data_IF_029497623295
#
_entry.id   IF_029497623295
#
_cell.length_a   1.000
_cell.length_b   1.000
_cell.length_c   1.000
_cell.angle_alpha   90.00
_cell.angle_beta   90.00
_cell.angle_gamma   90.00
#
_symmetry.space_group_name_H-M   'P 1'
#
loop_
_entity.id
_entity.type
_entity.pdbx_description
1 polymer ?
#
# COMPACT_ATOMS: atom_id res chain seq x y z
N UNK A 1 -12.88 -20.07 49.52
CA UNK A 1 -12.34 -19.18 49.89
C UNK A 1 -11.10 -19.05 49.04
N UNK A 2 -11.49 -17.61 47.99
CA UNK A 2 -10.37 -16.98 47.77
C UNK A 2 -9.28 -17.91 46.18
N UNK A 3 -9.90 -17.44 44.75
CA UNK A 3 -9.01 -16.58 43.79
C UNK A 3 -7.76 -16.80 43.75
N UNK A 4 -7.49 -17.20 42.39
CA UNK A 4 -6.71 -16.55 41.94
C UNK A 4 -7.10 -16.37 39.75
N UNK A 5 -7.31 -14.82 39.65
CA UNK A 5 -7.84 -14.85 38.42
C UNK A 5 -6.36 -14.64 37.52
N UNK A 6 -6.72 -15.40 36.21
CA UNK A 6 -5.51 -15.03 34.90
C UNK A 6 -5.78 -13.86 34.70
N UNK A 7 -5.23 -13.21 34.52
CA UNK A 7 -4.89 -11.86 33.82
C UNK A 7 -4.62 -12.06 32.34
N UNK A 8 -5.85 -12.60 31.58
CA UNK A 8 -5.27 -12.55 29.30
C UNK A 8 -5.19 -10.48 29.44
N UNK A 9 -3.97 -10.61 29.10
CA UNK A 9 -3.16 -9.23 29.00
C UNK A 9 -4.24 -8.96 27.31
N UNK A 10 -5.06 -8.45 27.42
CA UNK A 10 -5.61 -7.73 26.07
C UNK A 10 -4.20 -6.95 25.30
N UNK A 11 -3.99 -7.88 24.14
CA UNK A 11 -2.73 -7.13 23.30
C UNK A 11 -3.38 -5.96 22.75
N UNK A 12 -3.08 -4.59 23.52
CA UNK A 12 -3.71 -3.53 22.40
C UNK A 12 -3.58 -3.63 21.05
N UNK A 13 -4.22 -3.51 20.01
CA UNK A 13 -4.33 -3.38 19.16
C UNK A 13 -3.75 -1.93 18.58
N UNK A 14 -2.59 -1.90 17.88
CA UNK A 14 -2.38 -0.43 17.90
C UNK A 14 -2.72 0.07 16.81
N UNK A 15 -4.23 0.49 16.46
CA UNK A 15 -4.47 1.39 15.54
C UNK A 15 -3.73 2.32 15.04
N UNK A 16 -2.90 1.69 13.70
CA UNK A 16 -2.22 2.91 12.86
C UNK A 16 -3.49 3.90 12.21
N UNK A 17 -3.58 4.95 12.74
CA UNK A 17 -4.13 6.24 11.29
C UNK A 17 -3.45 6.51 10.54
N UNK A 18 -4.52 6.77 9.51
CA UNK A 18 -3.70 7.41 7.84
C UNK A 18 -4.22 8.67 7.61
N UNK A 19 -3.97 9.29 6.73
CA UNK A 19 -3.67 10.53 6.54
C UNK A 19 -4.42 10.22 4.84
N UNK A 20 -5.58 10.35 4.26
CA UNK A 20 -5.68 10.15 3.17
C UNK A 20 -6.23 11.80 1.98
N UNK A 21 -5.55 12.08 1.33
CA UNK A 21 -6.15 12.79 0.51
C UNK A 21 -7.41 12.20 -0.65
N UNK A 22 -8.54 12.91 -0.36
CA UNK A 22 -10.04 12.31 -1.11
C UNK A 22 -9.99 13.36 -2.35
N UNK A 23 -10.02 13.35 -3.20
CA UNK A 23 -10.13 14.16 -4.89
C UNK A 23 -11.91 13.80 -4.61
N UNK A 24 -12.34 15.46 -3.94
CA UNK A 24 -13.51 15.52 -4.39
C UNK A 24 -14.18 15.75 -5.87
N UNK A 25 -14.72 15.51 -6.75
CA UNK A 25 -14.78 15.62 -8.08
C UNK A 25 -16.52 16.60 -7.58
N UNK A 26 -16.40 17.67 -7.54
CA UNK A 26 -18.05 18.25 -7.34
C UNK A 26 -17.53 19.79 -8.00
N UNK A 27 -19.05 19.76 -9.03
CA UNK A 27 -18.87 21.06 -10.10
C UNK A 27 -19.15 22.41 -8.85
N UNK A 28 -19.01 23.67 -9.33
CA UNK A 28 -19.36 25.10 -8.36
C UNK A 28 -20.74 24.90 -8.16
N UNK A 29 -20.57 25.43 -6.53
CA UNK A 29 -21.88 26.97 -6.59
C UNK A 29 -20.59 27.98 -6.08
N UNK A 30 -21.00 29.31 -6.31
CA UNK A 30 -20.09 30.14 -5.86
C UNK A 30 -21.34 31.14 -4.81
N UNK A 31 -20.37 31.33 -3.55
CA UNK A 31 -20.82 32.06 -2.19
C UNK A 31 -19.62 32.62 -2.09
N UNK A 32 -19.07 33.77 -1.80
CA UNK A 32 -18.06 34.92 -1.48
C UNK A 32 -18.34 34.86 0.16
N UNK A 33 -17.15 34.59 0.58
CA UNK A 33 -17.02 34.25 1.82
C UNK A 33 -15.10 34.72 1.76
N UNK A 34 -14.51 35.88 2.00
CA UNK A 34 -13.26 35.77 2.38
C UNK A 34 -12.67 35.44 3.54
N UNK A 35 -12.84 33.81 3.45
CA UNK A 35 -11.84 33.12 4.05
C UNK A 35 -11.34 32.32 3.61
N UNK A 36 -9.48 31.96 4.31
CA UNK A 36 -8.58 30.87 2.99
C UNK A 36 -9.46 29.77 3.52
N UNK A 37 -9.97 29.12 2.19
CA UNK A 37 -10.11 28.08 2.17
C UNK A 37 -8.98 26.70 2.90
N UNK A 38 -8.74 27.00 4.59
CA UNK A 38 -8.40 25.31 4.96
C UNK A 38 -8.61 24.62 4.11
N UNK A 39 -8.38 23.51 3.32
CA UNK A 39 -9.06 22.38 2.63
C UNK A 39 -8.70 21.30 3.54
N UNK A 40 -9.73 21.32 4.52
CA UNK A 40 -10.44 20.28 5.17
C UNK A 40 -10.08 18.78 4.51
N UNK A 41 -8.82 18.35 5.15
CA UNK A 41 -8.68 16.91 4.33
C UNK A 41 -9.88 16.05 5.26
N UNK A 42 -10.54 15.40 4.18
CA UNK A 42 -12.02 14.62 5.20
C UNK A 42 -10.76 13.64 5.24
N UNK A 43 -11.32 13.43 6.60
CA UNK A 43 -10.69 11.56 8.11
C UNK A 43 -11.45 10.52 7.44
N UNK A 44 -10.81 9.68 6.14
CA UNK A 44 -11.27 8.57 6.13
C UNK A 44 -10.54 7.53 7.25
N UNK A 45 -11.45 7.19 8.31
CA UNK A 45 -10.56 6.00 9.04
C UNK A 45 -10.87 4.47 8.43
N UNK A 46 -9.92 4.19 7.95
CA UNK A 46 -10.13 2.50 7.76
C UNK A 46 -9.21 1.83 8.55
N UNK A 47 -9.43 1.01 9.74
CA UNK A 47 -8.76 -0.09 10.19
C UNK A 47 -7.71 -0.84 9.24
N UNK A 48 -6.40 -0.53 9.63
CA UNK A 48 -4.97 -0.77 8.43
C UNK A 48 -5.19 -2.15 8.72
N UNK A 49 -5.56 -2.83 9.65
CA UNK A 49 -5.61 -4.00 9.61
C UNK A 49 -6.50 -4.95 8.53
N UNK A 50 -7.22 -4.49 7.91
CA UNK A 50 -7.54 -5.09 6.47
C UNK A 50 -7.37 -4.78 5.20
N UNK A 51 -6.61 -4.19 4.85
CA UNK A 51 -5.83 -3.74 3.52
C UNK A 51 -4.87 -4.45 2.75
N UNK A 52 -5.07 -5.14 1.77
CA UNK A 52 -4.21 -5.99 1.47
C UNK A 52 -5.27 -6.16 -0.45
N UNK A 53 -3.98 -6.12 -0.67
CA UNK A 53 -4.34 -5.97 -2.02
C UNK A 53 -4.80 -7.42 -2.86
N UNK A 54 -5.70 -7.55 -3.84
CA UNK A 54 -6.67 -8.60 -4.32
C UNK A 54 -5.80 -9.80 -4.88
N UNK A 55 -5.98 -11.24 -4.39
CA UNK A 55 -5.42 -12.39 -4.55
C UNK A 55 -6.29 -13.05 -5.96
N UNK A 56 -5.82 -13.13 -6.61
CA UNK A 56 -4.75 -12.88 -7.66
C UNK A 56 -4.52 -11.75 -7.65
N UNK A 57 -3.05 -11.74 -7.86
CA UNK A 57 -2.57 -9.89 -8.26
C UNK A 57 -2.96 -9.42 -9.78
N UNK A 58 -3.81 -7.83 -9.26
CA UNK A 58 -4.18 -7.54 -10.39
C UNK A 58 -3.02 -6.98 -10.98
N UNK A 59 -1.68 -7.32 -11.21
CA UNK A 59 -0.23 -6.90 -12.17
C UNK A 59 0.24 -7.69 -13.09
N UNK A 60 0.62 -7.32 -14.14
CA UNK A 60 1.28 -8.23 -15.29
C UNK A 60 2.64 -8.10 -15.49
N UNK A 61 3.79 -8.90 -16.02
CA UNK A 61 4.72 -8.76 -15.86
C UNK A 61 5.37 -7.40 -16.88
N UNK A 62 4.50 -7.22 -17.61
CA UNK A 62 5.11 -5.94 -18.32
C UNK A 62 4.73 -5.24 -17.35
N UNK A 63 3.84 -4.67 -16.35
CA UNK A 63 4.07 -3.74 -15.33
C UNK A 63 5.47 -3.71 -13.93
N UNK A 64 5.28 -5.12 -13.65
CA UNK A 64 6.72 -5.47 -13.23
C UNK A 64 8.39 -5.29 -13.76
N UNK A 65 8.31 -5.42 -15.08
CA UNK A 65 9.12 -4.81 -15.54
C UNK A 65 9.42 -3.91 -15.82
N UNK A 66 7.95 -2.33 -16.26
CA UNK A 66 8.18 -1.36 -16.74
C UNK A 66 8.41 -0.31 -15.29
N UNK A 67 8.00 -0.72 -14.32
CA UNK A 67 7.62 0.07 -13.31
C UNK A 67 9.11 -0.40 -12.39
N UNK A 68 9.30 -1.77 -12.06
CA UNK A 68 10.58 -2.30 -11.52
C UNK A 68 11.52 -2.55 -11.85
N UNK A 69 11.77 -3.14 -13.07
CA UNK A 69 12.62 -3.51 -13.57
C UNK A 69 13.38 -2.74 -14.58
N UNK A 70 13.17 -1.81 -15.98
CA UNK A 70 13.15 -0.97 -16.57
C UNK A 70 14.15 0.57 -15.80
N UNK A 71 13.39 1.01 -14.71
CA UNK A 71 13.75 2.23 -13.81
C UNK A 71 15.46 1.86 -13.41
N UNK A 72 15.75 0.56 -13.24
CA UNK A 72 17.45 0.14 -12.77
C UNK A 72 18.20 0.81 -13.96
N UNK A 73 17.92 0.70 -14.96
CA UNK A 73 18.53 0.83 -16.14
C UNK A 73 18.83 2.25 -16.76
N UNK A 74 17.83 3.16 -16.39
CA UNK A 74 17.51 4.35 -17.46
C UNK A 74 18.55 5.76 -16.97
N UNK A 75 19.34 5.60 -16.00
CA UNK A 75 20.05 6.73 -15.27
C UNK A 75 21.80 6.17 -15.29
N UNK A 76 22.56 5.20 -15.50
CA UNK A 76 23.50 4.86 -15.53
C UNK A 76 23.78 4.66 -14.11
N UNK A 77 23.11 4.51 -13.08
CA UNK A 77 22.95 4.90 -11.82
C UNK A 77 22.14 3.12 -11.98
N UNK A 78 23.37 2.12 -11.10
CA UNK A 78 22.76 0.66 -11.06
C UNK A 78 21.94 0.93 -9.77
N UNK A 79 21.27 0.70 -9.72
CA UNK A 79 20.28 0.65 -8.43
C UNK A 79 21.11 -0.14 -7.41
N UNK A 80 21.27 0.29 -6.07
CA UNK A 80 22.28 0.06 -5.13
C UNK A 80 21.34 -1.47 -4.63
N UNK A 81 19.92 -1.81 -4.82
CA UNK A 81 19.20 -2.54 -4.34
C UNK A 81 18.76 -3.58 -5.60
N UNK A 82 18.57 -4.87 -5.82
CA UNK A 82 17.59 -5.90 -6.64
C UNK A 82 16.43 -6.33 -5.81
N UNK A 83 15.70 -5.84 -6.91
CA UNK A 83 14.05 -5.97 -7.10
C UNK A 83 14.00 -7.51 -5.99
N UNK A 84 12.87 -7.32 -5.33
CA UNK A 84 12.23 -8.50 -4.41
C UNK A 84 10.82 -8.76 -4.93
N UNK A 85 10.81 -9.91 -4.55
CA UNK A 85 8.75 -10.24 -4.52
C UNK A 85 7.95 -9.20 -3.86
N UNK A 86 8.37 -8.43 -2.61
CA UNK A 86 8.07 -7.28 -2.15
C UNK A 86 7.75 -6.15 -2.50
N UNK A 87 8.76 -6.05 -3.96
CA UNK A 87 8.47 -5.15 -4.45
C UNK A 87 7.23 -5.17 -5.88
N UNK A 88 7.05 -6.32 -5.58
CA UNK A 88 5.53 -6.46 -7.08
C UNK A 88 4.88 -6.62 -5.90
N UNK A 89 5.09 -7.17 -5.10
CA UNK A 89 3.66 -7.16 -3.59
C UNK A 89 3.23 -5.31 -3.59
N UNK A 90 4.31 -4.55 -2.87
CA UNK A 90 3.84 -3.05 -3.12
C UNK A 90 3.48 -2.32 -4.47
N UNK A 91 4.01 -2.68 -5.33
CA UNK A 91 3.04 -2.26 -6.42
C UNK A 91 1.66 -2.80 -6.55
N UNK A 92 1.09 -4.19 -6.15
CA UNK A 92 -0.06 -4.10 -6.41
C UNK A 92 -0.70 -3.74 -5.53
N UNK A 93 -0.59 -3.33 -3.98
CA UNK A 93 -0.74 -2.66 -2.87
C UNK A 93 -1.50 -1.28 -3.25
N UNK A 94 -0.37 -0.65 -4.25
CA UNK A 94 -0.54 0.94 -4.35
C UNK A 94 -1.43 1.05 -5.46
N UNK A 95 -1.69 0.01 -6.08
CA UNK A 95 -2.60 -0.21 -7.35
C UNK A 95 -4.34 0.13 -6.51
N UNK A 96 -4.27 -1.05 -5.40
CA UNK A 96 -5.65 -1.49 -5.09
C UNK A 96 -5.65 -0.06 -4.33
N UNK A 97 -4.82 0.86 -3.86
CA UNK A 97 -5.26 2.18 -2.83
C UNK A 97 -5.62 2.92 -3.91
N UNK A 98 -5.40 2.92 -5.32
CA UNK A 98 -5.84 4.11 -6.42
C UNK A 98 -6.93 4.00 -6.82
N UNK A 99 -7.35 2.34 -6.90
CA UNK A 99 -8.50 1.89 -7.21
C UNK A 99 -9.54 2.11 -6.16
N UNK A 100 -8.94 1.97 -4.94
CA UNK A 100 -10.53 2.67 -3.82
C UNK A 100 -10.22 4.44 -3.50
N UNK A 101 -9.61 5.03 -4.56
CA UNK A 101 -9.16 6.68 -4.58
C UNK A 101 -8.92 7.19 -3.51
N UNK A 102 -7.52 6.29 -3.13
CA UNK A 102 -6.70 6.65 -1.71
C UNK A 102 -5.76 7.22 -2.73
N UNK A 103 -5.22 8.29 -2.35
CA UNK A 103 -3.68 8.90 -2.60
C UNK A 103 -2.71 8.92 -1.59
N UNK A 104 -1.66 8.03 -0.93
CA UNK A 104 -1.45 7.91 -0.17
C UNK A 104 0.38 8.10 -0.52
N UNK A 105 0.97 8.82 0.33
CA UNK A 105 2.27 9.10 0.13
C UNK A 105 3.16 7.49 0.39
N UNK A 106 4.54 7.41 -0.52
CA UNK A 106 5.25 6.42 -0.56
C UNK A 106 5.78 5.66 0.39
N UNK A 107 5.88 6.74 1.63
CA UNK A 107 6.44 6.30 3.04
C UNK A 107 5.84 5.25 3.55
N UNK A 108 4.08 5.98 3.26
CA UNK A 108 2.84 5.22 4.16
C UNK A 108 2.55 4.17 3.53
N UNK A 109 2.67 3.90 1.90
CA UNK A 109 2.51 2.55 1.21
C UNK A 109 3.42 1.86 1.38
N UNK A 110 4.47 2.28 1.78
CA UNK A 110 5.51 1.25 2.41
C UNK A 110 5.75 0.55 3.80
N UNK A 111 5.20 1.81 4.56
CA UNK A 111 4.89 1.03 6.18
C UNK A 111 3.81 -0.12 6.08
N UNK A 112 2.72 0.04 5.22
CA UNK A 112 1.67 -0.79 4.89
C UNK A 112 1.48 -2.02 4.32
N UNK A 113 2.34 -2.01 3.31
CA UNK A 113 2.77 -3.15 2.54
C UNK A 113 3.51 -4.12 3.60
N UNK A 114 4.47 -3.94 3.95
CA UNK A 114 5.83 -4.45 5.29
C UNK A 114 4.49 -5.00 6.28
N UNK A 115 3.61 -4.47 6.75
CA UNK A 115 2.96 -5.04 7.46
C UNK A 115 1.84 -6.31 7.35
N UNK A 116 1.62 -5.71 6.09
CA UNK A 116 0.59 -6.47 5.33
C UNK A 116 1.62 -7.80 4.64
N UNK A 117 2.61 -7.88 3.99
CA UNK A 117 3.18 -8.85 3.78
C UNK A 117 3.64 -9.18 4.72
N UNK A 118 3.98 -9.36 6.05
CA UNK A 118 4.38 -9.97 6.79
C UNK A 118 3.53 -10.78 7.47
N UNK A 119 2.20 -10.52 7.48
CA UNK A 119 1.04 -11.33 7.71
C UNK A 119 0.66 -12.00 6.39
N UNK A 120 1.22 -12.12 5.00
CA UNK A 120 0.32 -13.30 4.10
C UNK A 120 1.23 -14.41 4.14
N UNK A 121 0.08 -15.26 3.60
CA UNK A 121 0.78 -16.86 3.59
C UNK A 121 1.77 -17.07 2.49
N UNK A 122 2.87 -18.25 2.32
CA UNK A 122 3.70 -18.73 1.64
C UNK A 122 3.11 -18.68 -0.27
N UNK A 123 2.26 -19.09 -0.07
CA UNK A 123 1.86 -19.32 -1.59
C UNK A 123 1.62 -18.31 -1.78
N UNK A 124 1.12 -17.44 -1.47
CA UNK A 124 1.09 -15.37 -1.95
C UNK A 124 1.96 -15.38 -2.25
N UNK A 125 2.79 -15.23 -1.41
CA UNK A 125 4.60 -14.84 -1.31
C UNK A 125 5.35 -14.92 -2.71
N UNK A 126 5.23 -16.66 -2.63
CA UNK A 126 5.53 -17.59 -3.94
C UNK A 126 5.21 -16.72 -5.08
N UNK A 127 3.96 -16.85 -5.20
CA UNK A 127 3.46 -16.44 -6.61
C UNK A 127 4.15 -14.67 -6.78
N UNK A 128 3.96 -13.74 -6.10
CA UNK A 128 4.43 -12.43 -6.44
C UNK A 128 5.97 -12.77 -7.10
N UNK A 129 6.68 -13.95 -6.21
CA UNK A 129 8.12 -14.34 -6.55
C UNK A 129 8.19 -15.04 -8.09
N UNK A 130 7.54 -15.73 -8.55
CA UNK A 130 6.94 -16.68 -9.66
C UNK A 130 6.96 -15.34 -10.83
N UNK A 131 6.19 -14.49 -10.22
CA UNK A 131 5.93 -12.94 -11.22
C UNK A 131 7.15 -12.23 -11.38
N UNK A 132 7.90 -12.05 -10.42
CA UNK A 132 8.95 -10.73 -10.48
C UNK A 132 9.94 -12.12 -10.98
N UNK A 133 10.04 -13.01 -11.41
CA UNK A 133 11.04 -13.65 -12.08
C UNK A 133 10.73 -14.00 -13.33
N UNK A 134 9.37 -14.34 -13.79
CA UNK A 134 8.87 -14.36 -15.05
C UNK A 134 9.54 -13.22 -15.75
N UNK A 135 8.93 -11.63 -14.76
CA UNK A 135 9.36 -10.41 -15.87
C UNK A 135 10.67 -10.17 -15.90
N UNK A 136 11.55 -10.96 -15.14
CA UNK A 136 13.01 -10.76 -15.24
C UNK A 136 13.16 -11.48 -16.93
N UNK A 137 12.86 -12.30 -17.53
CA UNK A 137 12.92 -12.73 -18.98
C UNK A 137 12.18 -11.66 -19.85
N UNK A 138 11.75 -10.96 -19.66
CA UNK A 138 11.47 -9.53 -20.36
C UNK A 138 12.45 -8.49 -20.80
N UNK A 139 13.52 -8.74 -20.38
CA UNK A 139 14.56 -7.92 -20.22
C UNK A 139 15.39 -8.12 -21.66
#
# INVERSE_FOLDING_TARGET
>A
MSNQSTHEGEIGSTFIYIYVNVKNDDNAFNVNTEDKPSKIKKRMSMPIEEFKPHFPPRITLQDIYTEILSNNNRHGRRATKLPTAFDAYKLCFRRELELQSYNALEQMITSLAINSWAKEPADVKEEYKRLLTEAKTLQ
#
